data_IF_249483233233
#
_entry.id   IF_249483233233
#
_cell.length_a   1.000
_cell.length_b   1.000
_cell.length_c   1.000
_cell.angle_alpha   90.00
_cell.angle_beta   90.00
_cell.angle_gamma   90.00
#
_symmetry.space_group_name_H-M   'P 1'
#
loop_
_entity.id
_entity.type
_entity.pdbx_description
1 polymer ?
#
# COMPACT_ATOMS: atom_id res chain seq x y z
N UNK A 1 31.16 22.40 -19.20
CA UNK A 1 30.65 21.10 -18.33
C UNK A 1 29.76 22.08 -17.31
N UNK A 2 30.29 22.74 -16.47
CA UNK A 2 29.28 23.50 -15.50
C UNK A 2 28.53 23.94 -15.23
N UNK A 3 27.51 23.57 -16.75
CA UNK A 3 25.74 24.17 -16.12
C UNK A 3 25.01 22.31 -15.60
N UNK A 4 25.85 21.53 -15.60
CA UNK A 4 25.51 20.32 -15.52
C UNK A 4 25.48 20.49 -13.94
N UNK A 5 26.82 20.87 -13.76
CA UNK A 5 26.75 21.02 -11.80
C UNK A 5 26.08 22.02 -11.34
N UNK A 6 25.60 22.71 -11.93
CA UNK A 6 24.61 23.63 -11.71
C UNK A 6 23.19 23.66 -11.48
N UNK A 7 22.92 22.65 -12.79
CA UNK A 7 21.77 22.14 -12.36
C UNK A 7 21.51 21.27 -11.86
N UNK A 8 22.34 20.36 -10.96
CA UNK A 8 22.22 19.24 -10.27
C UNK A 8 22.65 20.01 -8.60
N UNK A 9 23.12 20.83 -8.74
CA UNK A 9 23.05 21.59 -6.85
C UNK A 9 21.47 22.63 -7.19
N UNK A 10 21.13 22.73 -8.53
CA UNK A 10 19.56 24.20 -8.33
C UNK A 10 18.39 22.73 -7.89
N UNK A 11 18.35 21.56 -8.27
CA UNK A 11 17.49 20.54 -8.22
C UNK A 11 17.92 20.37 -6.58
N UNK A 12 19.25 19.82 -6.01
CA UNK A 12 19.14 19.39 -5.08
C UNK A 12 18.35 20.66 -3.92
N UNK A 13 18.57 21.27 -4.25
CA UNK A 13 18.47 22.65 -3.43
C UNK A 13 16.63 23.03 -3.49
N UNK A 14 16.00 22.60 -4.91
CA UNK A 14 14.74 22.60 -5.09
C UNK A 14 13.79 21.83 -4.42
N UNK A 15 14.79 20.71 -4.69
CA UNK A 15 14.09 19.59 -3.50
C UNK A 15 14.08 19.70 -2.35
N UNK A 16 15.32 20.31 -1.54
CA UNK A 16 14.74 20.30 -0.03
C UNK A 16 14.16 21.31 -0.02
N UNK A 17 13.94 22.26 -0.32
CA UNK A 17 12.47 23.73 -0.14
C UNK A 17 11.68 22.74 -0.43
N UNK A 18 11.27 22.09 -1.80
CA UNK A 18 9.62 21.36 -1.26
C UNK A 18 9.55 20.25 0.00
N UNK A 19 10.32 19.44 0.22
CA UNK A 19 10.37 18.55 1.66
C UNK A 19 10.29 19.64 2.81
N UNK A 20 11.10 20.36 2.85
CA UNK A 20 10.66 21.51 3.68
C UNK A 20 9.57 22.46 4.38
N UNK A 21 8.85 22.72 3.05
CA UNK A 21 7.99 23.28 2.74
C UNK A 21 6.69 22.39 3.18
N UNK A 22 6.66 21.22 2.90
CA UNK A 22 5.55 19.94 3.24
C UNK A 22 5.38 19.54 4.40
N UNK A 23 7.03 19.49 5.04
CA UNK A 23 6.99 18.91 6.49
C UNK A 23 6.33 20.91 7.47
N UNK A 24 6.78 21.74 6.84
CA UNK A 24 6.05 22.81 7.57
C UNK A 24 4.20 22.55 7.35
N UNK A 25 3.52 22.26 6.32
CA UNK A 25 2.23 22.19 5.95
C UNK A 25 1.56 21.36 7.17
N UNK A 26 2.05 20.00 6.80
CA UNK A 26 2.39 18.52 7.50
C UNK A 26 3.47 18.30 7.87
N UNK A 27 3.43 18.77 9.66
CA UNK A 27 4.09 18.27 10.52
C UNK A 27 3.44 16.52 10.98
N UNK A 28 4.55 15.80 11.19
CA UNK A 28 4.42 14.34 11.74
C UNK A 28 3.88 14.26 13.34
N UNK A 29 3.11 13.40 13.53
CA UNK A 29 2.31 13.51 14.99
C UNK A 29 3.77 12.79 15.92
N UNK A 30 3.21 13.11 17.03
CA UNK A 30 4.24 13.40 18.00
C UNK A 30 3.84 11.68 18.48
N UNK A 31 5.09 10.30 18.71
CA UNK A 31 5.26 9.36 18.95
C UNK A 31 4.75 9.46 20.18
N UNK A 32 3.49 8.40 20.15
CA UNK A 32 2.79 8.36 21.80
C UNK A 32 3.68 7.48 22.76
N UNK A 33 3.89 8.10 23.81
CA UNK A 33 4.73 6.89 24.80
C UNK A 33 3.80 5.56 24.67
N UNK A 34 5.03 4.50 24.55
CA UNK A 34 4.93 3.01 24.97
C UNK A 34 4.76 3.15 26.31
N UNK A 35 3.72 2.56 26.75
CA UNK A 35 3.93 1.83 27.98
C UNK A 35 4.83 0.97 28.19
N UNK A 36 6.05 0.94 28.83
CA UNK A 36 7.27 -0.19 28.49
C UNK A 36 6.54 -1.15 29.64
N UNK A 37 5.63 -1.95 29.06
CA UNK A 37 5.55 -3.16 29.49
C UNK A 37 4.62 -4.48 28.53
N UNK A 38 5.77 -4.54 28.25
CA UNK A 38 5.60 -5.84 27.23
C UNK A 38 6.84 -5.76 26.19
N UNK A 39 8.17 -6.62 27.01
CA UNK A 39 9.62 -6.66 25.86
C UNK A 39 9.10 -7.51 24.33
N UNK A 40 9.06 -6.64 23.29
CA UNK A 40 9.06 -7.42 22.25
C UNK A 40 10.32 -7.41 22.08
N UNK A 41 10.94 -8.56 21.81
CA UNK A 41 12.20 -9.23 21.41
C UNK A 41 12.23 -8.24 20.17
N UNK A 42 13.08 -7.65 19.50
CA UNK A 42 13.16 -7.93 18.25
C UNK A 42 14.21 -9.28 17.95
N UNK A 43 13.26 -10.78 17.58
CA UNK A 43 13.66 -11.07 16.76
C UNK A 43 14.30 -10.97 15.49
N UNK A 44 15.69 -10.88 15.53
CA UNK A 44 16.20 -10.74 14.10
C UNK A 44 15.96 -12.17 12.96
N UNK A 45 14.79 -12.62 12.86
CA UNK A 45 14.89 -13.14 11.87
C UNK A 45 15.54 -13.25 10.60
N UNK A 46 16.81 -13.17 10.41
CA UNK A 46 17.11 -13.79 8.74
C UNK A 46 16.06 -14.57 7.92
N UNK A 47 15.44 -13.46 7.60
CA UNK A 47 14.25 -14.18 6.48
C UNK A 47 15.47 -14.76 5.43
N UNK A 48 15.84 -15.90 5.49
CA UNK A 48 16.24 -16.75 4.32
C UNK A 48 15.11 -16.80 3.75
N UNK A 49 15.29 -16.38 2.15
CA UNK A 49 14.26 -16.01 1.15
C UNK A 49 13.93 -17.94 1.18
N UNK A 50 12.83 -18.19 0.43
CA UNK A 50 12.23 -19.43 0.23
C UNK A 50 12.94 -19.91 -1.31
N UNK A 51 13.78 -20.81 -0.98
CA UNK A 51 14.40 -21.13 -2.71
C UNK A 51 12.92 -21.47 -2.77
N UNK A 52 12.42 -21.43 -4.43
CA UNK A 52 11.11 -21.94 -4.85
C UNK A 52 11.52 -23.59 -5.42
N UNK A 53 11.32 -24.22 -4.88
CA UNK A 53 11.59 -25.66 -5.21
C UNK A 53 10.64 -25.78 -6.04
N UNK A 54 11.15 -25.85 -8.07
CA UNK A 54 10.51 -26.22 -9.18
C UNK A 54 10.04 -27.81 -8.89
N UNK A 55 8.72 -28.11 -8.61
CA UNK A 55 8.08 -29.14 -8.99
C UNK A 55 7.00 -29.56 -7.54
N UNK A 56 5.69 -28.58 -7.97
CA UNK A 56 4.45 -29.36 -7.84
C UNK A 56 3.26 -28.37 -8.59
N UNK A 57 2.67 -29.18 -9.08
CA UNK A 57 1.17 -29.11 -9.90
C UNK A 57 0.32 -28.93 -9.32
N UNK A 58 -0.38 -28.75 -8.68
CA UNK A 58 -1.65 -29.37 -8.31
C UNK A 58 -2.29 -28.44 -9.92
N UNK A 59 -3.03 -29.44 -10.42
CA UNK A 59 -4.42 -29.42 -10.92
C UNK A 59 -5.73 -29.20 -10.14
N UNK A 60 -5.97 -27.82 -10.21
CA UNK A 60 -6.90 -27.75 -10.24
C UNK A 60 -8.64 -27.61 -10.88
N UNK A 61 -9.20 -28.72 -11.45
CA UNK A 61 -10.12 -28.10 -12.30
C UNK A 61 -11.95 -28.28 -11.28
N UNK A 62 -12.16 -27.36 -11.36
CA UNK A 62 -13.88 -27.51 -11.83
C UNK A 62 -14.26 -26.06 -11.75
N UNK A 63 -14.41 -25.08 -12.17
CA UNK A 63 -15.47 -23.85 -12.25
C UNK A 63 -16.97 -24.14 -11.43
N UNK A 64 -16.84 -24.06 -10.07
CA UNK A 64 -18.20 -24.12 -9.36
C UNK A 64 -18.61 -22.76 -10.09
N UNK A 65 -19.62 -22.10 -11.05
CA UNK A 65 -20.39 -20.87 -11.23
C UNK A 65 -21.62 -21.77 -10.29
N UNK A 66 -21.32 -20.75 -9.27
CA UNK A 66 -22.43 -20.99 -8.32
C UNK A 66 -23.30 -19.64 -9.08
N UNK A 67 -24.22 -20.26 -9.49
CA UNK A 67 -25.76 -19.33 -9.61
C UNK A 67 -25.65 -18.40 -8.74
N UNK A 68 -25.33 -17.54 -9.17
CA UNK A 68 -25.31 -15.79 -8.65
C UNK A 68 -26.90 -15.48 -8.64
N UNK A 69 -27.81 -15.62 -7.56
CA UNK A 69 -28.72 -15.45 -7.40
C UNK A 69 -28.76 -13.88 -7.57
N UNK A 70 -29.40 -13.14 -8.96
CA UNK A 70 -29.83 -11.66 -9.02
C UNK A 70 -29.76 -10.99 -7.45
N UNK A 71 -29.35 -10.82 -7.09
CA UNK A 71 -29.76 -9.89 -5.88
C UNK A 71 -29.66 -8.32 -6.30
N UNK A 72 -30.90 -7.42 -5.67
CA UNK A 72 -31.07 -6.36 -5.95
C UNK A 72 -29.51 -5.82 -6.25
N UNK A 73 -28.87 -4.77 -6.85
CA UNK A 73 -28.01 -4.40 -7.04
C UNK A 73 -28.00 -2.26 -6.34
N UNK A 74 -27.35 -1.92 -5.86
CA UNK A 74 -27.76 -0.35 -5.68
C UNK A 74 -26.13 0.10 -6.70
N UNK A 75 -26.65 1.21 -7.42
CA UNK A 75 -25.57 1.83 -8.16
C UNK A 75 -25.21 2.45 -7.16
N UNK A 76 -23.61 3.19 -7.58
CA UNK A 76 -23.00 4.15 -6.81
C UNK A 76 -21.96 5.11 -7.52
N UNK A 77 -22.46 6.36 -8.29
CA UNK A 77 -21.67 7.11 -8.48
C UNK A 77 -21.71 8.48 -8.54
N UNK A 78 -20.30 8.81 -8.31
CA UNK A 78 -19.54 9.88 -7.85
C UNK A 78 -18.50 10.59 -8.82
N UNK A 79 -18.03 11.51 -7.85
CA UNK A 79 -17.09 12.53 -9.28
C UNK A 79 -15.61 11.12 -9.06
N UNK A 80 -15.54 10.55 -8.15
CA UNK A 80 -13.84 9.32 -7.82
C UNK A 80 -14.22 8.16 -7.94
N UNK A 81 -15.90 7.54 -7.86
CA UNK A 81 -15.59 6.29 -7.84
C UNK A 81 -17.33 6.34 -8.39
N UNK A 82 -17.19 5.07 -9.46
CA UNK A 82 -18.32 4.48 -9.87
C UNK A 82 -18.15 3.04 -9.85
N UNK A 83 -19.64 2.39 -9.46
CA UNK A 83 -19.57 1.03 -9.10
C UNK A 83 -20.89 0.27 -8.56
N UNK A 84 -21.09 -0.91 -8.04
CA UNK A 84 -22.68 -1.12 -7.87
C UNK A 84 -21.98 -2.22 -6.89
N UNK A 85 -23.25 -1.87 -5.59
CA UNK A 85 -22.79 -2.96 -4.17
C UNK A 85 -24.10 -3.82 -4.40
N UNK A 86 -23.65 -5.29 -4.12
CA UNK A 86 -24.75 -6.42 -3.70
C UNK A 86 -25.47 -6.13 -2.39
N UNK A 87 -26.48 -6.46 -2.86
CA UNK A 87 -27.84 -6.18 -1.32
C UNK A 87 -27.61 -7.93 -0.49
N UNK A 88 -26.94 -8.88 -1.31
CA UNK A 88 -26.65 -9.98 -0.80
C UNK A 88 -25.17 -9.97 -0.60
N UNK A 89 -24.71 -9.93 0.90
CA UNK A 89 -22.99 -10.06 0.85
C UNK A 89 -22.64 -8.49 0.85
N UNK A 90 -22.80 -7.96 0.45
CA UNK A 90 -22.28 -6.43 0.42
C UNK A 90 -20.72 -6.03 -0.50
N UNK A 91 -20.78 -6.56 -1.86
CA UNK A 91 -19.43 -6.57 -2.23
C UNK A 91 -20.82 -6.37 -3.90
#
# INVERSE_FOLDING_TARGET
MDDQNKNLILASVLSFIVIITWFILFPPPEPVPRDADTTQQQSEETELAPTADSNQTPLVNTGETEIAVEAERIQIETELLSGAISTQGGR
#
